data_IF_623133451509
#
_entry.id   IF_623133451509
#
_cell.length_a   1.000
_cell.length_b   1.000
_cell.length_c   1.000
_cell.angle_alpha   90.00
_cell.angle_beta   90.00
_cell.angle_gamma   90.00
#
_symmetry.space_group_name_H-M   'P 1'
#
loop_
_entity.id
_entity.type
_entity.pdbx_description
1 polymer ?
#
# COMPACT_ATOMS: atom_id res chain seq x y z
N UNK A 1 16.33 -31.37 -11.10
CA UNK A 1 14.84 -30.28 -10.69
C UNK A 1 14.74 -29.16 -11.50
N UNK A 2 13.54 -29.07 -12.46
CA UNK A 2 13.80 -27.78 -12.88
C UNK A 2 13.52 -26.44 -12.15
N UNK A 3 13.76 -25.49 -12.52
CA UNK A 3 14.28 -24.04 -12.24
C UNK A 3 12.75 -23.75 -11.67
N UNK A 4 11.55 -24.20 -12.95
CA UNK A 4 10.07 -23.85 -12.63
C UNK A 4 9.40 -24.08 -11.29
N UNK A 5 9.61 -24.91 -10.74
CA UNK A 5 9.14 -25.83 -10.08
C UNK A 5 9.42 -25.24 -8.55
N UNK A 6 11.00 -24.62 -8.55
CA UNK A 6 11.26 -23.69 -7.10
C UNK A 6 10.21 -22.27 -7.33
N UNK A 7 9.87 -21.87 -8.16
CA UNK A 7 9.35 -20.10 -7.89
C UNK A 7 7.47 -20.25 -7.29
N UNK A 8 6.87 -21.51 -7.60
CA UNK A 8 5.44 -22.12 -7.05
C UNK A 8 5.76 -22.08 -5.36
N UNK A 9 6.47 -22.01 -4.85
CA UNK A 9 6.97 -21.84 -3.48
C UNK A 9 7.45 -20.64 -2.85
N UNK A 10 7.35 -19.52 -3.77
CA UNK A 10 7.83 -18.11 -2.62
C UNK A 10 6.45 -17.57 -2.84
N UNK A 11 6.26 -17.56 -1.39
CA UNK A 11 4.74 -16.64 -1.14
C UNK A 11 4.82 -15.36 -1.25
N UNK A 12 5.77 -14.61 -0.85
CA UNK A 12 5.96 -13.16 -1.03
C UNK A 12 6.79 -12.60 -1.70
N UNK A 13 6.84 -11.74 -3.02
CA UNK A 13 8.25 -11.08 -3.42
C UNK A 13 7.90 -9.40 -2.48
N UNK A 14 9.27 -8.88 -2.38
CA UNK A 14 9.32 -7.76 -1.48
C UNK A 14 10.30 -6.93 -2.69
N UNK A 15 9.81 -5.74 -3.08
CA UNK A 15 10.07 -5.06 -4.04
C UNK A 15 10.51 -3.59 -3.21
N UNK A 16 11.88 -2.96 -3.31
CA UNK A 16 12.18 -1.73 -2.79
C UNK A 16 13.08 -1.33 -4.04
N UNK A 17 13.22 -0.04 -3.73
CA UNK A 17 14.13 0.83 -4.76
C UNK A 17 15.08 1.75 -4.47
N UNK A 18 16.45 1.74 -5.19
CA UNK A 18 17.39 2.45 -4.62
C UNK A 18 18.45 2.86 -5.78
N UNK A 19 19.17 4.36 -5.49
CA UNK A 19 19.87 4.63 -6.54
C UNK A 19 20.92 4.90 -5.77
N UNK A 20 22.68 4.58 -5.50
CA UNK A 20 23.48 4.64 -4.61
C UNK A 20 24.31 5.89 -4.52
N UNK A 21 23.46 7.30 -4.39
CA UNK A 21 23.76 8.43 -4.38
C UNK A 21 23.66 9.22 -3.52
N UNK A 22 23.89 8.33 -2.18
CA UNK A 22 22.93 8.80 -0.20
C UNK A 22 21.95 10.04 -0.53
N UNK A 23 21.13 9.76 -1.36
CA UNK A 23 19.65 10.15 -0.59
C UNK A 23 19.43 10.38 0.58
N UNK A 24 19.11 11.38 1.00
CA UNK A 24 18.71 11.50 2.50
C UNK A 24 19.86 11.35 3.86
N UNK A 25 20.67 11.37 3.14
CA UNK A 25 21.83 10.72 3.65
C UNK A 25 22.10 9.55 4.36
N UNK A 26 23.06 8.60 4.84
CA UNK A 26 23.46 7.71 5.75
C UNK A 26 22.54 6.78 4.80
N UNK A 27 22.33 6.56 3.50
CA UNK A 27 21.71 5.72 2.92
C UNK A 27 21.91 4.44 2.72
N UNK A 28 22.83 4.31 2.83
CA UNK A 28 23.93 2.42 3.04
C UNK A 28 23.33 2.08 4.04
N UNK A 29 22.95 2.79 5.36
CA UNK A 29 23.29 2.24 6.47
C UNK A 29 21.87 1.74 6.93
N UNK A 30 20.87 2.86 5.98
CA UNK A 30 19.42 2.71 6.25
C UNK A 30 18.94 1.47 5.53
N UNK A 31 19.76 0.95 3.89
CA UNK A 31 19.23 0.37 3.37
C UNK A 31 20.01 -1.51 3.84
N UNK A 32 21.28 -1.75 4.79
CA UNK A 32 21.04 -2.40 5.23
C UNK A 32 20.76 -2.81 6.00
N UNK A 33 20.29 -1.84 6.93
CA UNK A 33 19.17 -2.37 8.49
C UNK A 33 18.00 -3.26 7.37
N UNK A 34 17.13 -2.41 6.65
CA UNK A 34 16.20 -2.73 5.73
C UNK A 34 16.38 -4.15 5.15
N UNK A 35 17.79 -4.38 4.52
CA UNK A 35 17.84 -6.18 4.25
C UNK A 35 18.08 -6.58 5.94
N UNK A 36 18.86 -6.65 6.56
CA UNK A 36 19.56 -6.95 7.98
C UNK A 36 17.85 -7.69 8.53
N UNK A 37 16.92 -6.57 8.42
CA UNK A 37 15.45 -7.21 9.85
C UNK A 37 14.54 -7.69 8.65
N UNK A 38 14.73 -7.35 7.20
CA UNK A 38 13.51 -8.71 6.36
C UNK A 38 14.51 -9.82 6.55
N UNK A 39 15.67 -10.38 6.58
CA UNK A 39 15.57 -11.78 6.30
C UNK A 39 15.78 -12.10 7.85
N UNK A 40 16.27 -11.46 9.12
CA UNK A 40 15.88 -11.77 9.98
C UNK A 40 14.41 -12.23 10.21
N UNK A 41 13.75 -11.48 9.89
CA UNK A 41 12.06 -11.77 9.77
C UNK A 41 11.92 -12.86 8.93
N UNK A 42 12.42 -12.98 8.07
CA UNK A 42 11.98 -14.28 6.83
C UNK A 42 12.14 -15.69 7.80
N UNK A 43 13.78 -15.48 8.26
CA UNK A 43 13.89 -16.51 9.27
C UNK A 43 13.32 -16.89 10.49
N UNK A 44 13.32 -15.51 11.32
CA UNK A 44 12.42 -16.01 12.70
C UNK A 44 11.05 -16.60 12.12
N UNK A 45 9.98 -16.24 10.74
CA UNK A 45 8.95 -16.56 11.42
C UNK A 45 8.90 -17.41 9.47
N UNK A 46 9.58 -18.10 9.42
CA UNK A 46 9.73 -19.09 7.94
C UNK A 46 8.98 -18.28 7.29
N UNK A 47 8.83 -17.36 6.45
CA UNK A 47 8.55 -16.40 5.36
C UNK A 47 9.40 -17.07 4.42
N UNK A 48 8.56 -17.58 3.43
CA UNK A 48 9.61 -17.44 1.94
C UNK A 48 8.98 -16.56 0.85
N UNK A 49 10.03 -15.95 1.13
CA UNK A 49 10.48 -14.43 0.15
C UNK A 49 11.20 -14.35 -0.85
N UNK A 50 10.97 -13.49 -1.82
CA UNK A 50 12.67 -12.72 -2.59
C UNK A 50 12.41 -11.26 -2.12
N UNK A 51 13.60 -10.46 -2.03
CA UNK A 51 13.81 -9.30 -1.79
C UNK A 51 14.36 -8.78 -3.57
N UNK A 52 13.75 -8.22 -4.43
CA UNK A 52 14.09 -7.61 -5.47
C UNK A 52 14.41 -5.89 -5.51
N UNK A 53 15.72 -5.79 -5.28
CA UNK A 53 16.45 -4.47 -4.84
C UNK A 53 16.05 -4.01 -6.35
N UNK A 54 15.86 -3.20 -6.68
CA UNK A 54 15.91 -2.29 -8.22
C UNK A 54 16.52 -1.09 -8.09
N UNK A 55 18.39 -1.10 -8.45
CA UNK A 55 18.97 -0.19 -8.53
C UNK A 55 18.99 0.55 -9.52
N UNK A 56 18.65 1.95 -9.23
CA UNK A 56 17.86 2.71 -10.82
C UNK A 56 18.83 3.73 -11.22
N UNK A 57 19.65 3.59 -12.15
CA UNK A 57 20.33 4.88 -12.51
C UNK A 57 21.51 5.10 -11.79
N UNK A 58 22.22 3.96 -11.95
CA UNK A 58 23.11 4.18 -10.71
C UNK A 58 24.38 4.97 -11.19
N UNK A 59 24.76 5.74 -10.26
CA UNK A 59 25.74 6.87 -10.69
C UNK A 59 27.41 6.27 -10.92
N UNK A 60 27.87 6.26 -12.14
CA UNK A 60 28.99 5.79 -12.43
C UNK A 60 30.19 5.86 -11.61
N UNK A 61 30.41 6.70 -10.91
CA UNK A 61 31.52 6.75 -9.79
C UNK A 61 31.45 6.40 -8.88
N UNK A 62 30.17 5.58 -8.75
CA UNK A 62 29.93 4.94 -6.78
C UNK A 62 29.98 2.93 -7.23
N UNK A 63 30.53 2.74 -6.45
CA UNK A 63 30.10 0.90 -6.49
C UNK A 63 28.95 0.62 -6.44
N UNK A 64 28.55 -0.55 -7.67
CA UNK A 64 27.16 -0.59 -7.67
C UNK A 64 26.22 -1.07 -6.08
N UNK A 65 25.49 -1.20 -5.98
CA UNK A 65 24.50 -1.59 -4.35
C UNK A 65 24.61 -3.10 -4.12
N UNK A 66 25.34 -4.00 -5.27
CA UNK A 66 25.78 -5.32 -5.37
C UNK A 66 26.70 -5.49 -4.38
N UNK A 67 27.86 -4.56 -4.78
CA UNK A 67 29.14 -4.43 -4.02
C UNK A 67 29.35 -3.64 -2.69
N UNK A 68 28.52 -2.41 -2.79
CA UNK A 68 28.68 -1.68 -1.97
C UNK A 68 27.64 -2.23 -0.28
N UNK A 69 26.91 -2.98 -0.52
CA UNK A 69 26.08 -3.56 0.90
C UNK A 69 27.08 -4.76 1.33
N UNK A 70 26.33 -5.17 2.05
CA UNK A 70 26.96 -6.26 2.69
C UNK A 70 25.43 -7.20 2.86
N UNK A 71 25.90 -8.45 2.33
CA UNK A 71 24.77 -9.61 2.09
C UNK A 71 25.49 -10.16 3.01
N UNK A 72 23.83 -11.32 3.01
CA UNK A 72 24.60 -12.66 4.33
C UNK A 72 24.81 -13.86 3.25
N UNK A 73 25.63 -14.35 3.56
CA UNK A 73 25.75 -15.75 3.14
C UNK A 73 25.17 -16.98 2.90
N UNK A 74 24.12 -16.73 4.26
CA UNK A 74 22.91 -17.64 4.05
C UNK A 74 21.44 -17.06 4.13
N UNK A 75 21.00 -16.07 3.31
CA UNK A 75 19.75 -15.57 3.50
C UNK A 75 18.68 -16.38 4.04
N UNK A 76 18.82 -17.56 3.69
CA UNK A 76 17.73 -18.61 4.68
C UNK A 76 16.82 -18.73 3.36
N UNK A 77 14.97 -17.98 3.82
CA UNK A 77 14.19 -18.49 2.91
C UNK A 77 13.46 -17.47 1.98
N UNK A 78 14.70 -16.51 2.24
CA UNK A 78 14.39 -15.27 1.37
C UNK A 78 15.34 -15.08 0.02
N UNK A 79 15.05 -15.23 -1.02
CA UNK A 79 16.19 -14.85 -2.12
C UNK A 79 16.39 -13.36 -2.37
N UNK A 80 17.84 -13.61 -2.77
CA UNK A 80 17.73 -11.73 -2.63
C UNK A 80 18.09 -11.64 -4.82
N UNK A 81 17.61 -10.72 -5.12
CA UNK A 81 18.29 -10.02 -6.72
C UNK A 81 18.23 -8.67 -6.41
N UNK A 82 19.38 -8.19 -7.35
CA UNK A 82 19.25 -7.00 -7.70
C UNK A 82 18.70 -6.20 -9.21
N UNK A 83 17.70 -5.99 -9.97
CA UNK A 83 17.57 -5.62 -11.37
C UNK A 83 18.14 -4.23 -11.48
N UNK A 84 18.72 -4.08 -12.03
CA UNK A 84 19.88 -2.50 -12.82
C UNK A 84 18.73 -2.35 -14.08
N UNK A 85 18.34 -0.65 -13.34
CA UNK A 85 17.84 -0.20 -14.70
C UNK A 85 19.03 1.01 -15.14
N UNK A 86 19.71 0.90 -16.38
CA UNK A 86 20.84 1.78 -16.84
C UNK A 86 20.77 3.00 -16.83
N UNK A 87 21.51 3.73 -16.73
CA UNK A 87 21.59 5.50 -17.57
C UNK A 87 21.15 5.63 -18.63
N UNK A 88 20.99 4.66 -19.73
CA UNK A 88 20.46 5.03 -20.76
C UNK A 88 19.22 4.60 -20.87
N UNK A 89 18.90 3.51 -20.34
CA UNK A 89 16.91 3.48 -20.12
C UNK A 89 16.67 4.83 -19.25
N UNK A 90 17.35 5.37 -17.82
CA UNK A 90 16.89 6.51 -17.34
C UNK A 90 16.54 7.55 -18.20
N UNK A 91 17.62 7.34 -18.72
CA UNK A 91 17.40 8.98 -19.72
C UNK A 91 16.80 9.23 -21.01
N UNK A 92 15.87 8.22 -21.35
CA UNK A 92 14.72 8.20 -22.09
C UNK A 92 13.85 9.18 -21.61
N UNK A 93 13.41 8.94 -20.15
CA UNK A 93 12.91 9.84 -19.68
C UNK A 93 12.57 11.16 -19.72
N UNK A 94 11.77 11.91 -19.84
CA UNK A 94 11.32 13.04 -19.24
C UNK A 94 11.55 13.64 -18.28
N UNK A 95 12.67 15.13 -17.80
CA UNK A 95 13.37 15.29 -17.14
C UNK A 95 14.33 14.62 -16.07
N UNK A 96 14.25 13.47 -16.82
CA UNK A 96 15.77 12.77 -16.44
C UNK A 96 16.85 12.82 -15.71
N UNK A 97 16.88 14.73 -16.39
CA UNK A 97 18.17 15.40 -15.71
C UNK A 97 18.02 16.16 -14.38
N UNK A 98 16.93 15.88 -13.76
CA UNK A 98 16.52 16.73 -12.77
C UNK A 98 15.83 15.26 -11.81
N UNK A 99 14.72 14.86 -12.13
CA UNK A 99 14.64 13.93 -11.40
C UNK A 99 15.22 12.51 -11.89
N UNK A 100 16.50 12.45 -10.44
CA UNK A 100 17.33 11.28 -10.49
C UNK A 100 17.25 9.77 -10.15
N UNK A 101 15.83 9.50 -9.47
CA UNK A 101 15.09 8.47 -9.39
C UNK A 101 13.59 8.51 -9.55
N UNK A 102 13.29 7.99 -10.64
CA UNK A 102 11.58 7.70 -11.13
C UNK A 102 11.04 6.13 -9.79
N UNK A 103 10.85 6.80 -8.47
CA UNK A 103 10.83 5.52 -7.23
C UNK A 103 9.36 4.80 -8.03
N UNK A 104 8.23 5.37 -8.69
CA UNK A 104 7.02 4.45 -9.02
C UNK A 104 7.89 3.80 -10.16
N UNK A 105 8.08 4.27 -11.35
CA UNK A 105 8.90 3.19 -12.43
C UNK A 105 9.30 2.13 -12.38
N UNK A 106 10.66 2.48 -11.25
CA UNK A 106 11.56 1.40 -10.52
C UNK A 106 10.76 0.51 -9.61
N UNK A 107 10.23 0.69 -8.93
CA UNK A 107 8.99 -0.11 -8.37
C UNK A 107 8.46 -0.92 -8.93
N UNK A 108 7.34 -0.06 -10.51
CA UNK A 108 7.11 -1.43 -11.61
C UNK A 108 8.22 -2.36 -11.87
N UNK A 109 9.36 -1.78 -12.43
CA UNK A 109 9.90 -2.64 -12.76
C UNK A 109 10.58 -4.05 -12.60
N UNK A 110 10.49 -4.10 -10.72
CA UNK A 110 10.43 -4.88 -9.82
C UNK A 110 9.46 -5.80 -9.67
N UNK A 111 8.06 -5.33 -9.93
CA UNK A 111 6.79 -5.81 -9.28
C UNK A 111 6.58 -6.68 -10.78
N UNK A 112 7.05 -6.40 -12.25
CA UNK A 112 6.73 -6.85 -12.97
C UNK A 112 7.65 -8.25 -13.24
N UNK A 113 9.09 -7.94 -12.62
CA UNK A 113 9.56 -9.47 -12.71
C UNK A 113 9.09 -9.90 -11.21
N UNK A 114 8.89 -10.37 -10.07
CA UNK A 114 8.40 -10.26 -9.18
C UNK A 114 7.54 -11.91 -9.45
N UNK A 115 8.03 -12.89 -8.85
CA UNK A 115 7.86 -14.20 -9.03
C UNK A 115 6.76 -14.78 -7.86
N UNK A 116 6.48 -14.26 -6.63
CA UNK A 116 5.59 -14.24 -5.30
C UNK A 116 4.43 -14.63 -6.15
N UNK A 117 3.67 -15.23 -5.09
CA UNK A 117 2.18 -15.23 -5.18
C UNK A 117 1.53 -13.67 -4.92
N UNK A 118 2.26 -13.33 -3.97
CA UNK A 118 1.75 -11.84 -3.16
C UNK A 118 3.38 -10.99 -3.41
N UNK A 119 3.25 -9.39 -3.73
CA UNK A 119 4.11 -8.86 -4.22
C UNK A 119 3.76 -7.77 -3.32
N UNK A 120 5.19 -7.37 -2.09
CA UNK A 120 5.29 -6.03 -1.30
C UNK A 120 5.78 -4.92 -2.19
N UNK A 121 5.16 -3.85 -2.49
CA UNK A 121 5.76 -2.59 -2.48
C UNK A 121 6.21 -1.36 -1.30
N UNK A 122 7.61 -1.23 -1.74
CA UNK A 122 8.04 -0.95 0.05
C UNK A 122 9.63 0.40 -0.22
N UNK A 123 10.30 0.64 0.75
CA UNK A 123 10.91 1.44 0.54
C UNK A 123 12.57 1.07 1.37
N UNK A 124 13.42 0.92 1.25
CA UNK A 124 14.78 0.78 1.89
C UNK A 124 14.59 1.45 3.52
N UNK A 125 14.43 2.09 3.92
CA UNK A 125 13.97 2.55 5.30
C UNK A 125 12.84 2.20 6.26
N UNK A 126 12.21 0.96 5.73
CA UNK A 126 11.12 0.29 6.62
C UNK A 126 11.95 -1.03 6.98
N UNK A 127 11.19 -1.20 8.44
CA UNK A 127 11.15 -2.07 9.34
C UNK A 127 10.01 -3.06 9.37
N UNK A 128 9.62 -4.02 9.34
CA UNK A 128 8.41 -4.74 9.55
C UNK A 128 8.57 -5.56 11.32
N UNK A 129 7.38 -5.28 11.85
CA UNK A 129 6.60 -6.07 12.80
C UNK A 129 6.57 -7.72 12.97
N UNK A 130 6.81 -8.39 13.80
CA UNK A 130 6.28 -9.49 14.23
C UNK A 130 5.42 -10.10 13.61
N UNK A 131 4.07 -9.09 14.16
CA UNK A 131 2.93 -9.46 13.49
C UNK A 131 2.14 -8.60 11.88
N UNK A 132 3.27 -7.97 11.20
CA UNK A 132 3.16 -7.36 9.85
C UNK A 132 3.81 -8.61 8.95
N UNK A 133 4.85 -9.95 9.59
CA UNK A 133 5.51 -10.85 8.90
C UNK A 133 4.41 -12.05 8.71
N UNK A 134 4.07 -12.19 10.03
CA UNK A 134 3.27 -13.37 10.29
C UNK A 134 1.69 -12.87 9.01
N UNK A 135 0.97 -11.78 9.42
CA UNK A 135 0.19 -11.83 8.40
C UNK A 135 0.41 -11.76 6.88
N UNK A 136 1.64 -11.39 6.11
CA UNK A 136 2.39 -11.40 5.10
C UNK A 136 2.41 -13.14 4.78
N UNK A 137 2.66 -14.22 5.93
CA UNK A 137 2.99 -15.00 5.81
C UNK A 137 1.55 -16.15 5.67
N UNK A 138 0.79 -15.51 6.39
CA UNK A 138 -0.69 -15.92 6.57
C UNK A 138 -1.68 -16.29 6.07
N UNK A 139 -2.07 -14.42 5.84
CA UNK A 139 -3.32 -13.92 5.50
C UNK A 139 -4.05 -13.51 4.75
N UNK A 140 -2.83 -13.59 3.42
CA UNK A 140 -2.55 -12.48 2.21
C UNK A 140 -3.86 -13.65 1.52
N UNK A 141 -4.79 -12.57 0.64
CA UNK A 141 -6.02 -13.42 -0.31
C UNK A 141 -6.14 -12.42 -1.51
N UNK A 142 -6.22 -12.98 -2.78
CA UNK A 142 -6.61 -11.86 -3.74
C UNK A 142 -7.63 -11.25 -3.79
N UNK A 143 -7.51 -10.03 -4.60
CA UNK A 143 -8.73 -8.96 -4.74
C UNK A 143 -8.51 -8.35 -3.32
N UNK A 144 -7.46 -8.23 -2.96
CA UNK A 144 -7.51 -7.09 -1.57
C UNK A 144 -6.27 -6.16 -2.05
N UNK A 145 -5.73 -4.99 -1.75
CA UNK A 145 -5.01 -4.14 -1.68
C UNK A 145 -4.49 -3.59 -0.36
N UNK A 146 -3.29 -4.45 0.53
CA UNK A 146 -3.69 -4.23 2.04
C UNK A 146 -2.41 -3.21 2.25
N UNK A 147 -2.77 -2.47 3.11
CA UNK A 147 -1.89 -1.21 3.80
C UNK A 147 -1.61 -1.41 5.30
N UNK A 148 -0.64 -0.79 5.87
CA UNK A 148 -0.38 -0.94 7.09
C UNK A 148 0.28 0.63 7.52
N UNK A 149 -0.12 0.34 8.79
CA UNK A 149 0.17 1.99 9.56
C UNK A 149 2.06 2.28 9.73
N UNK A 150 1.95 3.42 9.61
CA UNK A 150 3.91 3.33 9.39
C UNK A 150 3.97 4.45 10.84
N UNK A 151 4.97 3.92 11.75
CA UNK A 151 5.50 4.59 12.78
C UNK A 151 6.89 5.02 12.52
N UNK A 152 7.05 6.62 12.68
CA UNK A 152 8.25 6.85 12.48
C UNK A 152 8.92 6.43 14.01
N UNK A 153 10.52 6.50 13.54
CA UNK A 153 11.60 6.09 14.60
C UNK A 153 12.84 6.97 14.60
N UNK A 154 13.50 7.07 15.32
CA UNK A 154 14.83 7.99 15.11
C UNK A 154 16.06 7.01 13.99
N UNK A 155 16.76 8.07 13.29
CA UNK A 155 17.62 7.53 12.15
C UNK A 155 18.59 7.00 12.90
N UNK A 156 19.22 6.86 13.96
CA UNK A 156 20.46 6.27 14.72
C UNK A 156 19.52 4.71 15.30
N UNK A 157 19.00 4.26 14.70
CA UNK A 157 18.77 2.54 14.95
C UNK A 157 19.87 2.04 15.59
N UNK A 158 19.78 0.90 16.15
CA UNK A 158 20.70 -0.04 16.69
C UNK A 158 21.67 -0.53 15.85
N UNK A 159 22.72 -0.88 15.26
CA UNK A 159 23.27 -1.71 14.29
C UNK A 159 24.04 -2.74 15.36
N UNK A 160 22.67 -3.87 15.53
CA UNK A 160 22.83 -5.02 16.43
C UNK A 160 22.64 -6.49 15.34
N UNK A 161 23.41 -7.34 15.62
CA UNK A 161 22.90 -8.53 14.58
C UNK A 161 21.15 -9.15 15.49
N UNK A 162 21.22 -8.72 16.86
CA UNK A 162 19.82 -9.36 17.82
C UNK A 162 18.94 -8.25 17.15
N UNK A 163 17.99 -9.08 16.10
CA UNK A 163 16.78 -8.14 15.78
C UNK A 163 15.47 -7.43 16.63
N UNK A 164 15.40 -8.81 17.40
CA UNK A 164 14.64 -8.52 18.80
C UNK A 164 14.98 -6.37 19.46
N UNK A 165 16.49 -6.55 19.75
CA UNK A 165 16.91 -4.99 20.12
C UNK A 165 16.56 -4.00 19.20
N UNK A 166 16.68 -4.63 17.72
CA UNK A 166 16.11 -3.48 16.76
C UNK A 166 14.29 -2.85 16.85
N UNK A 167 14.14 -4.07 17.16
CA UNK A 167 12.23 -3.85 17.32
C UNK A 167 11.61 -3.34 18.30
N UNK A 168 12.42 -3.45 19.51
CA UNK A 168 12.16 -2.92 21.21
C UNK A 168 12.81 -1.57 20.68
N UNK A 169 13.91 -1.49 20.15
CA UNK A 169 13.93 0.28 19.97
C UNK A 169 13.19 0.61 19.27
N UNK A 170 12.64 0.23 18.33
CA UNK A 170 12.00 0.67 17.43
C UNK A 170 10.16 1.19 18.13
N UNK A 171 9.94 0.17 19.13
CA UNK A 171 8.61 0.28 19.95
C UNK A 171 8.87 1.36 21.19
N UNK A 172 10.31 1.51 21.29
CA UNK A 172 10.21 2.49 22.75
C UNK A 172 10.74 4.15 21.84
N UNK A 173 11.31 4.07 21.36
CA UNK A 173 11.40 5.46 20.33
C UNK A 173 10.82 6.25 19.27
N UNK A 174 9.53 5.27 19.28
CA UNK A 174 8.65 5.57 18.00
C UNK A 174 7.96 7.22 18.84
N UNK A 175 8.36 8.01 17.73
CA UNK A 175 7.72 9.51 18.14
C UNK A 175 7.13 9.78 17.37
N UNK A 176 5.93 9.08 15.85
CA UNK A 176 4.93 9.59 15.08
C UNK A 176 4.08 8.02 14.78
N UNK A 177 2.93 8.42 14.87
CA UNK A 177 2.46 7.22 13.90
C UNK A 177 1.15 7.86 12.90
N UNK A 178 1.71 7.26 12.10
CA UNK A 178 0.83 7.92 10.66
C UNK A 178 -0.43 7.07 10.63
N UNK A 179 -1.29 6.95 10.86
CA UNK A 179 -2.89 6.04 10.80
C UNK A 179 -3.45 6.35 9.26
N UNK A 180 -4.67 5.67 8.95
CA UNK A 180 -4.93 5.81 7.59
C UNK A 180 -5.76 7.61 7.54
N UNK A 181 -5.92 7.85 8.53
CA UNK A 181 -6.59 9.37 8.90
C UNK A 181 -5.97 10.33 9.18
N UNK A 182 -4.90 10.02 10.24
CA UNK A 182 -4.41 11.13 11.18
C UNK A 182 -2.70 11.06 11.47
N UNK A 183 -2.06 11.81 11.38
CA UNK A 183 -0.87 11.65 12.17
C UNK A 183 -1.12 11.79 13.62
N UNK A 184 -0.22 11.24 14.21
CA UNK A 184 -0.25 11.48 16.01
C UNK A 184 1.32 11.29 16.42
N UNK A 185 1.96 13.23 16.99
CA UNK A 185 2.72 12.87 17.30
C UNK A 185 3.56 12.47 18.81
N UNK A 186 4.72 12.14 19.58
CA UNK A 186 4.69 12.08 20.70
C UNK A 186 5.21 13.35 21.41
N UNK A 187 5.12 13.92 22.38
CA UNK A 187 5.10 15.15 22.96
C UNK A 187 6.27 14.96 23.75
N UNK A 188 7.16 15.83 24.17
CA UNK A 188 8.21 15.60 25.46
C UNK A 188 7.94 14.32 26.11
N UNK A 189 8.88 13.34 26.31
CA UNK A 189 8.67 12.02 27.47
C UNK A 189 7.96 11.08 26.86
N UNK A 190 7.32 10.38 27.87
CA UNK A 190 6.68 9.10 27.91
C UNK A 190 5.21 9.12 26.62
N UNK A 191 4.62 8.56 25.71
CA UNK A 191 3.50 8.36 25.05
C UNK A 191 2.57 8.64 26.07
N UNK A 192 1.90 9.81 26.26
CA UNK A 192 0.54 10.28 27.17
C UNK A 192 -0.49 9.20 27.14
N UNK A 193 -1.54 9.18 27.80
CA UNK A 193 -3.01 7.93 27.74
C UNK A 193 -3.34 8.77 26.49
N UNK A 194 -3.52 10.06 26.01
CA UNK A 194 -4.36 10.65 25.53
C UNK A 194 -4.16 10.42 23.89
N UNK A 195 -2.50 10.33 23.99
CA UNK A 195 -1.84 10.43 22.49
C UNK A 195 -2.19 8.79 21.78
N UNK A 196 -1.88 8.05 22.94
CA UNK A 196 -2.68 6.33 22.65
C UNK A 196 -3.63 6.42 22.63
N UNK A 197 -4.98 6.89 23.40
CA UNK A 197 -6.38 6.81 22.74
C UNK A 197 -6.44 7.70 21.67
N UNK A 198 -5.75 8.73 21.16
CA UNK A 198 -6.26 9.36 19.84
C UNK A 198 -5.35 8.47 18.18
N UNK A 199 -4.22 7.67 18.54
CA UNK A 199 -3.72 6.73 17.87
C UNK A 199 -4.78 5.65 17.79
N UNK A 200 -5.41 5.40 18.69
CA UNK A 200 -6.32 4.22 18.66
C UNK A 200 -7.44 4.44 17.91
N UNK A 201 -7.94 5.65 18.60
CA UNK A 201 -8.85 6.41 17.82
C UNK A 201 -8.84 6.45 16.66
N UNK A 202 -7.93 7.32 15.36
CA UNK A 202 -7.56 7.22 14.21
C UNK A 202 -7.82 6.06 13.71
N UNK A 203 -6.90 4.97 14.64
CA UNK A 203 -6.74 3.53 13.75
C UNK A 203 -8.20 3.16 13.80
N UNK A 204 -9.42 3.15 14.73
CA UNK A 204 -10.83 2.62 15.02
C UNK A 204 -11.44 3.66 14.10
N UNK A 205 -11.33 4.93 14.34
CA UNK A 205 -12.24 6.02 13.10
C UNK A 205 -12.01 4.98 11.43
N UNK A 206 -11.31 5.00 11.29
CA UNK A 206 -11.10 4.46 9.86
C UNK A 206 -12.19 2.48 9.75
N UNK A 207 -11.83 2.20 10.68
CA UNK A 207 -12.14 0.81 10.96
C UNK A 207 -13.95 0.66 11.34
N UNK A 208 -14.47 1.82 12.01
CA UNK A 208 -15.93 1.87 12.21
C UNK A 208 -15.94 2.65 10.82
N UNK A 209 -15.80 3.21 10.04
CA UNK A 209 -16.18 3.76 9.16
C UNK A 209 -16.23 2.30 7.88
N UNK A 210 -15.30 1.82 7.85
CA UNK A 210 -15.40 0.39 7.52
C UNK A 210 -16.17 -0.37 7.86
N UNK A 211 -16.59 -1.08 8.72
CA UNK A 211 -17.78 -1.81 9.04
C UNK A 211 -19.09 -1.11 9.07
N UNK A 212 -19.05 0.08 9.19
CA UNK A 212 -20.32 0.94 8.87
C UNK A 212 -20.54 1.11 7.03
N UNK A 213 -19.21 1.23 6.25
CA UNK A 213 -19.83 0.71 4.98
C UNK A 213 -20.03 -0.72 4.60
N UNK A 214 -19.34 -1.52 5.38
CA UNK A 214 -19.84 -2.95 5.01
C UNK A 214 -21.32 -3.41 5.43
N UNK A 215 -21.89 -3.38 6.43
CA UNK A 215 -23.15 -3.43 7.17
C UNK A 215 -24.21 -2.87 6.72
N UNK A 216 -23.90 -1.63 5.91
CA UNK A 216 -24.54 -0.70 5.17
C UNK A 216 -24.37 -1.34 3.57
N UNK A 217 -23.97 -1.73 3.23
CA UNK A 217 -23.26 -2.46 1.65
C UNK A 217 -24.41 -3.95 2.02
N UNK A 218 -24.48 -4.55 3.00
CA UNK A 218 -25.20 -5.77 3.47
C UNK A 218 -26.55 -5.39 3.67
N UNK A 219 -26.94 -4.24 4.47
CA UNK A 219 -28.29 -4.16 4.69
C UNK A 219 -28.87 -3.40 3.22
N UNK A 220 -28.37 -3.11 2.25
CA UNK A 220 -28.30 -2.39 0.83
C UNK A 220 -28.47 -3.01 0.08
N UNK A 221 -27.72 -4.77 0.14
CA UNK A 221 -28.12 -5.73 -0.82
C UNK A 221 -29.65 -6.57 0.11
N UNK A 222 -29.91 -6.37 1.18
CA UNK A 222 -30.72 -6.94 1.74
C UNK A 222 -32.03 -5.82 0.98
N UNK A 223 -32.11 -4.95 0.94
CA UNK A 223 -33.23 -4.15 0.90
C UNK A 223 -33.33 -4.41 -1.18
N UNK A 224 -32.43 -4.84 -1.69
CA UNK A 224 -32.17 -5.13 -3.44
C UNK A 224 -32.75 -5.78 -3.40
N UNK A 225 -32.41 -6.84 -2.40
CA UNK A 225 -33.33 -8.70 -2.93
C UNK A 225 -33.83 -9.09 -1.76
N UNK A 226 -35.76 -8.44 -1.89
CA UNK A 226 -36.19 -8.56 -0.35
C UNK A 226 -36.58 -9.90 -0.53
N UNK A 227 -36.68 -10.47 -1.18
CA UNK A 227 -36.78 -12.10 -1.72
C UNK A 227 -35.86 -13.21 -1.43
N UNK A 228 -34.70 -12.88 -1.14
CA UNK A 228 -33.81 -13.52 -0.86
C UNK A 228 -33.98 -13.32 0.80
N UNK A 229 -33.97 -12.16 1.71
CA UNK A 229 -33.90 -11.59 2.88
C UNK A 229 -35.50 -12.53 3.41
N UNK A 230 -36.90 -12.53 2.68
CA UNK A 230 -37.65 -13.17 2.98
C UNK A 230 -37.80 -14.36 3.52
N UNK A 231 -36.90 -15.55 2.08
CA UNK A 231 -36.06 -16.59 2.21
C UNK A 231 -35.73 -17.03 3.61
N UNK A 232 -34.79 -16.01 4.09
CA UNK A 232 -33.83 -16.92 4.85
C UNK A 232 -34.79 -15.80 6.76
N UNK A 233 -35.86 -15.29 6.76
CA UNK A 233 -36.24 -14.50 8.06
C UNK A 233 -37.42 -15.52 7.79
N UNK A 234 -38.55 -16.23 7.11
CA UNK A 234 -39.08 -16.86 7.24
C UNK A 234 -39.39 -18.44 7.17
N UNK A 235 -38.12 -18.86 6.82
CA UNK A 235 -37.55 -19.98 7.25
C UNK A 235 -37.45 -20.92 8.83
N UNK A 236 -38.10 -19.63 9.69
CA UNK A 236 -38.76 -19.91 11.35
C UNK A 236 -39.75 -19.10 11.88
N UNK A 237 -40.55 -18.80 10.85
CA UNK A 237 -41.55 -17.64 11.46
C UNK A 237 -42.89 -18.08 10.71
N UNK A 238 -42.89 -19.12 9.37
CA UNK A 238 -44.80 -19.06 9.42
C UNK A 238 -45.21 -20.16 9.59
N UNK A 239 -45.43 -20.61 11.44
CA UNK A 239 -46.58 -21.19 11.99
C UNK A 239 -47.19 -20.56 12.88
N UNK A 240 -47.34 -19.15 12.64
CA UNK A 240 -48.83 -18.45 13.52
C UNK A 240 -49.19 -17.84 12.73
N UNK A 241 -50.87 -17.32 12.80
CA UNK A 241 -51.57 -16.37 12.77
C UNK A 241 -52.05 -16.19 11.45
N UNK A 242 -53.27 -16.10 10.83
CA UNK A 242 -53.99 -16.41 9.86
C UNK A 242 -54.94 -14.79 9.46
N UNK A 243 -55.94 -14.87 8.46
CA UNK A 243 -56.27 -13.44 7.80
C UNK A 243 -57.63 -13.17 8.24
N UNK A 244 -56.98 -11.25 8.15
CA UNK A 244 -58.04 -10.71 7.51
C UNK A 244 -57.83 -8.99 8.01
N UNK A 245 -57.29 -7.90 7.48
CA UNK A 245 -58.36 -6.65 6.89
C UNK A 245 -57.81 -6.20 5.37
N UNK A 246 -59.13 -5.86 5.10
CA UNK A 246 -58.78 -5.16 3.71
C UNK A 246 -58.94 -3.29 4.59
N UNK A 247 -57.61 -2.81 3.75
CA UNK A 247 -57.23 -1.37 3.03
C UNK A 247 -56.16 -1.57 2.49
N UNK A 248 -56.36 -1.42 0.80
CA UNK A 248 -54.71 -1.68 0.26
C UNK A 248 -54.54 -0.80 -0.83
N UNK A 249 -55.16 0.35 -1.01
CA UNK A 249 -54.83 1.26 -2.40
C UNK A 249 -54.25 2.42 -1.86
N UNK A 250 -54.52 3.20 -0.51
CA UNK A 250 -53.60 4.68 -0.34
C UNK A 250 -52.51 4.02 0.24
N UNK A 251 -52.61 3.05 1.29
CA UNK A 251 -51.61 2.74 2.38
C UNK A 251 -50.15 2.08 1.04
N UNK A 252 -50.65 1.16 -0.18
CA UNK A 252 -49.96 1.15 -0.61
C UNK A 252 -49.11 1.95 -1.61
N UNK A 253 -50.36 2.99 -1.72
CA UNK A 253 -49.38 4.70 -2.53
C UNK A 253 -48.35 5.01 -1.86
N UNK A 254 -48.42 5.38 -0.73
CA UNK A 254 -48.14 5.97 0.30
C UNK A 254 -46.90 5.50 0.94
N UNK A 255 -46.91 4.21 0.97
CA UNK A 255 -45.69 2.56 0.87
C UNK A 255 -44.56 3.00 -0.11
N UNK A 256 -45.41 3.24 -1.48
CA UNK A 256 -44.45 3.72 -2.85
C UNK A 256 -44.32 4.74 -2.80
N UNK A 257 -44.45 6.13 -1.98
CA UNK A 257 -43.79 7.25 -2.38
C UNK A 257 -42.71 7.17 -1.13
N UNK A 258 -42.97 6.71 -0.09
CA UNK A 258 -41.72 6.59 1.16
C UNK A 258 -40.84 5.81 0.73
N UNK A 259 -41.48 4.34 0.33
CA UNK A 259 -40.00 3.53 -0.51
C UNK A 259 -39.34 3.72 -1.11
N UNK A 260 -39.68 4.84 -2.54
CA UNK A 260 -39.03 5.45 -3.54
C UNK A 260 -38.01 6.68 -2.82
N UNK A 261 -38.32 7.16 -1.66
CA UNK A 261 -38.00 8.40 -0.98
C UNK A 261 -36.66 7.61 -0.09
N UNK A 262 -37.07 6.66 0.98
CA UNK A 262 -36.17 5.50 1.51
C UNK A 262 -35.32 5.22 0.52
N UNK A 263 -35.45 4.58 -0.67
CA UNK A 263 -34.66 4.41 -1.97
C UNK A 263 -33.82 5.86 -1.96
N UNK A 264 -33.99 6.60 -2.44
CA UNK A 264 -33.40 7.56 -2.73
C UNK A 264 -32.11 8.11 -1.71
N UNK A 265 -32.94 8.17 -0.59
CA UNK A 265 -32.06 9.14 0.58
C UNK A 265 -31.14 7.56 0.88
N UNK A 266 -31.63 6.48 1.03
CA UNK A 266 -30.56 5.09 0.86
C UNK A 266 -29.39 4.90 0.15
N UNK A 267 -29.87 5.15 -1.01
CA UNK A 267 -28.40 5.24 -2.22
C UNK A 267 -27.96 6.69 -2.20
N UNK A 268 -28.46 7.96 -1.80
CA UNK A 268 -27.52 8.69 -1.17
C UNK A 268 -26.55 8.71 -0.17
N UNK A 269 -27.04 7.86 1.17
CA UNK A 269 -26.51 7.50 1.87
C UNK A 269 -25.17 6.88 1.69
N UNK A 270 -25.89 5.57 0.37
CA UNK A 270 -24.98 4.44 0.62
C UNK A 270 -23.37 5.14 -0.48
N UNK A 271 -24.07 6.42 -1.31
CA UNK A 271 -22.79 7.01 -2.05
C UNK A 271 -22.08 7.59 -1.14
N UNK A 272 -23.06 8.21 -0.11
CA UNK A 272 -21.85 8.95 1.05
C UNK A 272 -20.89 8.09 1.72
N UNK A 273 -21.48 6.93 2.17
CA UNK A 273 -20.91 6.03 3.00
C UNK A 273 -20.00 5.02 2.72
N UNK A 274 -20.23 4.89 0.82
CA UNK A 274 -19.04 4.45 0.34
C UNK A 274 -17.68 6.26 0.00
N UNK A 275 -17.90 6.81 0.01
CA UNK A 275 -17.65 7.93 0.19
C UNK A 275 -16.72 8.31 1.91
N UNK A 276 -17.36 7.42 2.60
CA UNK A 276 -16.97 7.67 3.92
C UNK A 276 -15.76 6.66 4.63
N UNK A 277 -15.77 6.07 3.92
CA UNK A 277 -14.40 5.17 3.93
C UNK A 277 -12.97 5.62 3.08
N UNK A 278 -12.39 6.93 4.22
CA UNK A 278 -11.43 7.53 3.78
C UNK A 278 -10.33 6.67 3.28
N UNK A 279 -9.85 6.19 2.30
CA UNK A 279 -8.97 5.27 1.69
C UNK A 279 -7.48 6.32 2.70
N UNK A 280 -6.81 4.44 3.39
CA UNK A 280 -5.60 4.78 3.82
C UNK A 280 -4.51 5.39 2.71
N UNK A 281 -4.58 6.93 2.83
CA UNK A 281 -3.63 7.72 2.01
C UNK A 281 -2.05 7.84 2.42
N UNK A 282 -2.60 8.18 4.27
CA UNK A 282 -1.46 8.36 4.54
C UNK A 282 -0.04 7.49 4.57
N UNK A 283 0.79 8.34 4.02
CA UNK A 283 2.10 7.31 4.33
C UNK A 283 1.98 5.75 3.48
N UNK A 284 0.59 5.63 2.17
CA UNK A 284 0.33 4.27 2.03
C UNK A 284 1.46 3.46 1.05
N UNK A 285 2.58 4.58 0.18
CA UNK A 285 3.29 4.17 -0.27
C UNK A 285 4.68 2.84 0.19
N UNK A 286 4.26 3.06 1.85
CA UNK A 286 5.63 2.45 2.60
C UNK A 286 4.86 1.09 2.86
N UNK A 287 3.99 0.38 2.74
CA UNK A 287 3.54 -0.40 2.60
C UNK A 287 2.50 -1.17 1.60
N UNK A 288 2.36 -1.54 -0.06
CA UNK A 288 1.72 -1.94 -0.57
C UNK A 288 1.80 -3.19 -1.15
N UNK A 289 0.54 -4.26 -0.21
CA UNK A 289 0.85 -5.81 -1.16
C UNK A 289 -0.53 -5.67 -1.71
N UNK A 290 -0.64 -6.74 -3.11
CA UNK A 290 -1.72 -7.27 -3.74
C UNK A 290 -0.55 -8.53 -4.21
N UNK A 291 -1.67 -9.21 -4.62
CA UNK A 291 -1.45 -10.64 -5.15
C UNK A 291 -0.60 -10.34 -6.55
N UNK A 292 0.26 -10.95 -7.12
CA UNK A 292 0.81 -10.97 -8.65
C UNK A 292 0.19 -10.68 -9.80
N UNK A 293 -1.39 -11.34 -9.48
CA UNK A 293 -2.22 -11.20 -10.68
C UNK A 293 -2.97 -9.93 -10.48
N UNK A 294 -3.18 -9.25 -9.15
CA UNK A 294 -3.94 -7.96 -9.07
C UNK A 294 -2.83 -6.63 -9.37
N UNK A 295 -1.59 -7.04 -9.12
CA UNK A 295 -0.89 -6.03 -10.02
C UNK A 295 -0.47 -5.79 -11.40
N UNK A 296 -0.50 -7.20 -11.88
CA UNK A 296 -0.99 -7.39 -13.40
C UNK A 296 -2.35 -6.66 -14.02
N UNK A 297 -3.16 -6.67 -12.97
CA UNK A 297 -4.43 -5.95 -13.62
C UNK A 297 -4.98 -4.68 -13.39
N UNK A 298 -4.01 -4.12 -12.21
CA UNK A 298 -3.80 -2.97 -11.98
C UNK A 298 -2.87 -1.67 -12.96
N UNK A 299 -1.62 -2.47 -13.61
CA UNK A 299 -0.60 -2.60 -14.39
C UNK A 299 -0.06 -1.54 -13.50
N UNK A 300 0.41 -1.77 -12.09
CA UNK A 300 1.07 -1.18 -11.43
C UNK A 300 0.87 0.55 -11.25
N UNK A 301 1.83 0.91 -10.47
CA UNK A 301 2.04 2.48 -10.50
C UNK A 301 1.93 3.56 -11.59
N UNK A 302 1.31 4.17 -11.65
CA UNK A 302 1.39 5.38 -12.90
C UNK A 302 2.63 6.23 -13.51
N UNK A 303 2.99 5.30 -14.93
CA UNK A 303 4.61 5.54 -15.13
C UNK A 303 4.40 7.12 -15.58
N UNK A 304 3.95 8.39 -15.21
CA UNK A 304 4.41 9.71 -15.28
C UNK A 304 5.72 9.82 -14.43
N UNK A 305 6.59 10.91 -15.84
CA UNK A 305 7.97 11.76 -15.46
C UNK A 305 7.42 12.79 -14.93
N UNK A 306 7.22 12.35 -13.39
CA UNK A 306 6.53 13.21 -12.21
C UNK A 306 7.28 12.91 -11.04
N UNK A 307 7.44 14.18 -10.48
CA UNK A 307 7.84 13.11 -8.53
C UNK A 307 6.95 12.82 -8.23
N UNK A 308 7.48 12.10 -7.20
CA UNK A 308 6.42 10.86 -6.49
C UNK A 308 5.27 11.39 -5.55
N UNK A 309 5.34 12.56 -5.86
CA UNK A 309 3.89 12.92 -4.34
C UNK A 309 2.74 12.56 -5.26
N UNK A 310 1.78 11.50 -4.73
CA UNK A 310 0.33 11.62 -4.49
C UNK A 310 0.18 10.22 -5.17
N UNK A 311 1.57 9.25 -6.01
CA UNK A 311 1.22 8.65 -6.94
C UNK A 311 0.95 7.09 -6.21
N UNK A 312 1.29 6.86 -5.02
CA UNK A 312 1.10 6.11 -4.04
C UNK A 312 -0.67 5.90 -4.02
N UNK A 313 -1.10 7.25 -3.36
CA UNK A 313 -2.49 7.29 -3.27
C UNK A 313 -2.98 7.11 -4.48
N UNK A 314 -3.11 7.36 -6.19
CA UNK A 314 -3.30 7.25 -6.87
C UNK A 314 -3.33 6.01 -7.34
N UNK A 315 -2.15 4.86 -6.89
CA UNK A 315 -2.94 3.52 -6.67
C UNK A 315 -3.64 3.02 -6.06
N UNK A 316 -3.83 3.56 -5.36
CA UNK A 316 -5.22 2.92 -4.31
C UNK A 316 -6.39 3.22 -5.27
N UNK A 317 -6.39 4.20 -5.30
CA UNK A 317 -7.99 4.63 -6.03
C UNK A 317 -7.90 4.00 -7.33
N UNK A 318 -6.68 3.50 -8.02
CA UNK A 318 -7.06 2.99 -9.59
C UNK A 318 -7.54 1.07 -8.54
N UNK A 319 -6.95 0.89 -7.68
CA UNK A 319 -6.92 -0.74 -7.44
C UNK A 319 -8.47 -0.30 -7.02
N UNK A 320 -8.93 0.30 -6.24
CA UNK A 320 -10.32 0.52 -6.23
C UNK A 320 -11.31 0.54 -7.56
N UNK A 321 -10.69 1.43 -8.36
CA UNK A 321 -11.77 1.06 -9.61
C UNK A 321 -11.63 -0.20 -10.53
N UNK A 322 -10.30 -1.06 -9.99
CA UNK A 322 -10.27 -2.18 -10.62
C UNK A 322 -10.81 -3.15 -9.52
N UNK A 323 -11.83 -2.66 -8.83
CA UNK A 323 -12.22 -3.52 -7.89
C UNK A 323 -11.90 -4.54 -6.93
N UNK A 324 -10.90 -3.96 -6.67
CA UNK A 324 -9.59 -4.54 -5.99
C UNK A 324 -10.06 -3.67 -4.59
N UNK A 325 -10.22 -4.95 -3.18
CA UNK A 325 -10.47 -3.89 -2.06
C UNK A 325 -9.60 -3.45 -1.12
N UNK A 326 -9.21 -1.86 -0.73
CA UNK A 326 -8.62 -1.88 0.11
C UNK A 326 -8.45 -2.70 1.65
N UNK A 327 -7.63 -2.95 2.45
CA UNK A 327 -7.38 -3.78 3.62
C UNK A 327 -6.44 -3.12 4.43
N UNK A 328 -6.82 -1.85 5.42
CA UNK A 328 -6.07 -2.01 6.40
C UNK A 328 -5.31 -3.16 7.39
N UNK A 329 -4.25 -3.32 7.95
CA UNK A 329 -3.77 -4.07 8.40
C UNK A 329 -3.97 -3.32 10.21
N UNK A 330 -4.41 -4.55 10.82
CA UNK A 330 -4.69 -4.23 12.34
C UNK A 330 -3.61 -3.69 12.71
N UNK A 331 -3.91 -2.40 14.10
CA UNK A 331 -2.42 -1.63 14.06
C UNK A 331 -1.22 -2.09 14.75
N UNK A 332 -1.18 -3.69 15.26
CA UNK A 332 -0.23 -4.17 15.60
C UNK A 332 0.66 -4.92 14.69
N UNK A 333 0.17 -5.30 13.29
CA UNK A 333 0.63 -4.97 12.20
C UNK A 333 1.20 -4.15 11.19
N UNK A 334 2.02 -3.13 11.57
CA UNK A 334 2.71 -2.17 11.18
C UNK A 334 4.21 -2.63 10.68
N UNK A 335 4.07 -0.85 9.90
CA UNK A 335 6.46 -0.76 9.50
C UNK A 335 6.27 0.06 10.22
N UNK A 336 8.49 0.21 10.67
CA UNK A 336 8.35 1.47 11.60
C UNK A 336 9.33 1.86 10.12
N UNK A 337 9.12 3.21 10.01
CA UNK A 337 10.36 4.35 8.94
C UNK A 337 11.21 4.67 9.85
N UNK A 338 12.81 4.55 9.56
CA UNK A 338 13.53 5.13 9.63
C UNK A 338 13.82 6.67 9.36
N UNK A 339 14.08 7.14 10.43
CA UNK A 339 13.79 9.07 9.70
C UNK A 339 14.72 9.15 9.42
N UNK A 340 15.18 9.92 8.02
CA UNK A 340 15.71 10.69 7.12
C UNK A 340 15.55 11.98 7.05
N UNK A 341 16.75 12.70 6.41
CA UNK A 341 16.67 14.20 6.06
C UNK A 341 15.84 14.11 4.52
N UNK A 342 15.64 14.56 3.70
CA UNK A 342 15.00 15.16 2.28
C UNK A 342 13.71 14.28 1.86
N UNK A 343 13.07 13.06 2.66
CA UNK A 343 12.31 12.85 2.83
C UNK A 343 10.98 14.11 2.86
N UNK A 344 9.62 13.55 2.82
CA UNK A 344 8.50 14.39 2.84
C UNK A 344 8.17 14.69 4.72
N UNK A 345 8.51 15.68 5.29
CA UNK A 345 7.69 16.06 7.00
C UNK A 345 7.09 17.14 6.66
N UNK A 346 6.02 16.72 7.41
CA UNK A 346 5.18 18.38 7.88
C UNK A 346 6.05 19.42 7.40
N UNK A 347 7.16 19.46 8.73
CA UNK A 347 7.97 20.71 9.06
C UNK A 347 8.51 21.50 7.80
N UNK A 348 8.86 20.51 6.64
CA UNK A 348 9.56 21.09 5.91
C UNK A 348 8.77 20.82 4.21
N UNK A 349 7.69 20.63 4.44
CA UNK A 349 6.95 20.73 3.02
C UNK A 349 6.82 21.87 2.14
N UNK A 350 6.77 22.95 2.85
CA UNK A 350 6.93 24.13 1.68
C UNK A 350 7.71 23.60 1.27
N UNK A 351 9.10 24.19 1.41
CA UNK A 351 10.41 23.55 0.86
C UNK A 351 10.52 22.77 -0.11
N UNK A 352 10.01 21.69 0.11
CA UNK A 352 9.98 20.55 -0.98
C UNK A 352 9.30 21.25 -2.19
N UNK A 353 7.90 21.48 -2.30
CA UNK A 353 6.96 22.50 -3.13
C UNK A 353 7.88 23.61 -4.09
N UNK A 354 8.16 24.35 -3.20
CA UNK A 354 8.65 25.56 -3.55
C UNK A 354 9.86 25.18 -4.98
N UNK A 355 10.97 24.09 -4.32
CA UNK A 355 11.81 23.48 -5.09
C UNK A 355 11.47 22.97 -6.32
N UNK A 356 10.14 22.26 -6.28
CA UNK A 356 10.04 21.65 -7.81
C UNK A 356 9.44 22.57 -8.62
N UNK A 357 9.07 23.23 -8.20
CA UNK A 357 7.95 24.61 -8.70
C UNK A 357 9.14 25.39 -10.05
N UNK A 358 10.45 25.71 -8.67
CA UNK A 358 11.28 26.50 -9.37
C UNK A 358 12.68 25.33 -10.25
N UNK A 359 12.48 23.76 -9.90
CA UNK A 359 13.08 23.42 -10.70
C UNK A 359 12.15 22.59 -11.91
N UNK A 360 10.82 23.45 -12.01
CA UNK A 360 9.93 22.61 -12.93
C UNK A 360 9.55 21.36 -13.08
N UNK A 361 9.93 20.45 -11.95
CA UNK A 361 9.44 19.09 -11.93
C UNK A 361 7.68 18.84 -12.02
N UNK A 362 7.26 18.64 -12.90
CA UNK A 362 5.57 18.52 -12.43
C UNK A 362 5.64 17.26 -10.78
N UNK A 363 4.02 17.10 -10.77
CA UNK A 363 3.99 16.23 -9.61
C UNK A 363 2.09 16.57 -9.20
N UNK A 364 1.70 16.04 -9.16
CA UNK A 364 -0.25 15.78 -9.10
C UNK A 364 -0.18 16.68 -8.11
N UNK A 365 -0.52 17.63 -7.95
CA UNK A 365 -1.13 18.42 -6.66
C UNK A 365 -2.94 17.56 -6.37
N UNK A 366 -3.12 18.22 -4.84
CA UNK A 366 -4.72 17.62 -4.40
C UNK A 366 -5.45 17.55 -5.51
N UNK A 367 -5.85 18.92 -6.26
CA UNK A 367 -6.66 19.65 -7.17
C UNK A 367 -6.61 18.53 -8.43
N UNK A 368 -5.47 18.23 -8.65
CA UNK A 368 -5.56 16.71 -9.98
C UNK A 368 -5.65 15.70 -9.05
N UNK A 369 -5.17 15.11 -8.13
CA UNK A 369 -5.85 13.94 -7.58
C UNK A 369 -7.04 13.70 -7.36
N UNK A 370 -7.90 14.74 -6.75
CA UNK A 370 -9.80 14.62 -7.09
C UNK A 370 -10.24 14.64 -8.08
N UNK A 371 -9.31 15.54 -8.86
CA UNK A 371 -9.74 15.15 -10.43
C UNK A 371 -9.92 13.52 -11.30
N UNK A 372 -8.76 13.12 -10.69
CA UNK A 372 -8.52 11.49 -11.30
C UNK A 372 -8.99 10.63 -10.52
N UNK A 373 -9.40 10.76 -9.04
CA UNK A 373 -10.51 9.78 -8.50
C UNK A 373 -11.78 9.90 -8.78
N UNK A 374 -12.52 11.24 -9.34
CA UNK A 374 -13.51 11.15 -10.00
C UNK A 374 -13.44 11.10 -11.31
N UNK A 375 -12.44 10.71 -12.27
CA UNK A 375 -12.40 10.51 -13.83
C UNK A 375 -12.32 8.57 -13.27
N UNK A 376 -11.72 8.19 -12.49
CA UNK A 376 -11.30 6.48 -12.11
C UNK A 376 -12.74 5.99 -11.62
N UNK A 377 -13.28 6.85 -10.95
CA UNK A 377 -14.91 6.61 -10.39
C UNK A 377 -16.36 6.43 -11.61
N UNK A 378 -15.97 7.49 -12.81
CA UNK A 378 -16.62 7.60 -13.70
C UNK A 378 -16.07 6.60 -14.79
N UNK A 379 -15.03 6.30 -14.87
CA UNK A 379 -14.61 4.90 -16.19
C UNK A 379 -15.47 3.62 -15.09
N UNK A 380 -15.08 3.68 -13.85
CA UNK A 380 -15.39 2.27 -13.31
C UNK A 380 -16.93 1.96 -13.49
N UNK A 381 -17.88 3.25 -12.99
CA UNK A 381 -19.29 3.38 -13.63
C UNK A 381 -19.65 2.69 -15.46
N UNK A 382 -19.06 3.56 -16.26
CA UNK A 382 -18.92 3.37 -17.53
C UNK A 382 -18.26 1.87 -18.30
N UNK A 383 -17.81 1.16 -16.79
CA UNK A 383 -17.27 -0.49 -17.43
C UNK A 383 -15.97 0.21 -18.19
N UNK A 384 -15.55 1.13 -18.40
CA UNK A 384 -13.88 1.52 -18.89
C UNK A 384 -12.91 0.85 -17.99
N UNK A 385 -11.73 0.71 -18.84
CA UNK A 385 -10.36 0.75 -18.05
C UNK A 385 -10.13 1.66 -17.74
N UNK A 386 -9.50 1.28 -16.06
CA UNK A 386 -9.08 2.51 -14.88
C UNK A 386 -7.27 2.90 -15.35
N UNK A 387 -6.97 1.85 -15.35
CA UNK A 387 -5.82 1.78 -15.44
C UNK A 387 -4.99 3.08 -16.31
N UNK A 388 -3.84 3.55 -16.01
CA UNK A 388 -2.83 4.77 -16.60
C UNK A 388 -1.75 4.37 -17.30
N UNK A 389 -1.06 3.07 -17.62
CA UNK A 389 -0.34 2.23 -18.40
C UNK A 389 -0.79 1.45 -19.13
N UNK A 390 -0.36 1.29 -20.04
CA UNK A 390 -0.17 -0.11 -21.31
C UNK A 390 -0.05 -1.01 -21.18
N UNK A 391 0.16 -2.32 -22.11
CA UNK A 391 0.48 -4.16 -21.37
C UNK A 391 2.11 -3.94 -21.42
N UNK A 392 2.20 -3.13 -21.73
CA UNK A 392 3.96 -2.90 -21.86
C UNK A 392 4.83 -2.39 -20.08
N UNK A 393 3.78 -1.51 -18.88
CA UNK A 393 4.18 -1.39 -18.07
C UNK A 393 5.13 -2.07 -17.51
N UNK A 394 6.19 -1.62 -16.84
CA UNK A 394 7.17 -1.82 -16.03
C UNK A 394 8.69 -2.18 -16.62
N UNK A 395 8.45 -1.61 -17.60
CA UNK A 395 10.06 -1.91 -18.92
C UNK A 395 9.78 -3.61 -19.08
N UNK A 396 8.70 -3.81 -19.55
CA UNK A 396 8.52 -5.54 -19.90
C UNK A 396 8.85 -5.91 -20.69
N UNK A 397 9.31 -5.07 -21.99
CA UNK A 397 10.00 -5.01 -23.10
C UNK A 397 11.60 -5.31 -22.99
N UNK A 398 12.07 -4.47 -21.89
CA UNK A 398 13.61 -5.13 -21.68
C UNK A 398 14.06 -5.71 -20.81
N UNK A 399 15.19 -6.29 -21.70
CA UNK A 399 15.96 -7.35 -20.50
C UNK A 399 16.90 -6.86 -19.81
N UNK A 400 16.42 -6.23 -18.26
CA UNK A 400 17.12 -6.47 -17.29
C UNK A 400 18.91 -6.79 -16.95
N UNK A 401 19.26 -6.18 -16.51
CA UNK A 401 20.74 -6.80 -15.82
C UNK A 401 20.02 -7.22 -14.48
N UNK A 402 20.43 -8.72 -13.99
CA UNK A 402 19.84 -9.08 -12.74
C UNK A 402 21.49 -10.07 -12.36
N UNK A 403 22.06 -9.63 -10.81
CA UNK A 403 22.47 -9.95 -10.10
C UNK A 403 22.13 -10.47 -8.90
N UNK A 404 22.52 -11.38 -8.45
CA UNK A 404 22.32 -12.46 -7.28
C UNK A 404 23.35 -11.91 -6.21
N UNK A 405 23.19 -11.31 -5.27
CA UNK A 405 24.20 -11.05 -4.37
C UNK A 405 24.93 -12.02 -3.42
N UNK A 406 26.03 -12.17 -2.96
CA UNK A 406 26.63 -13.42 -2.22
C UNK A 406 26.92 -14.89 -2.55
N UNK A 407 26.26 -15.09 -3.71
CA UNK A 407 26.13 -16.46 -4.86
C UNK A 407 27.88 -16.30 -5.36
N UNK A 408 29.34 -17.05 -4.62
CA UNK A 408 29.67 -17.29 -4.86
C UNK A 408 30.43 -18.44 -4.20
#
# INVERSE_FOLDING_TARGET
MSIAAADDDIQLSVVATSRNDDHGGNLTRRTQQFIDGLIAQCKRHGLRAELILVEWNPPPERAPLADELRWPVEPGACDIRIVTVPAEVHRTFQHADRIRLFQMLAKNAGIRRARGRFVLATNIDILFSDEAVRFLRDRLQSGHLYLADRVDVPAEVPATPAFDDVLQFCEEQAFRVNTGALAVERGTGRWRLRDRFKAAMGARGSYVADIAGHYGMLFAQTLANPRWAFRRLIGHGLAAAGPRTRHRPLALVLAGGAWEIARRTARGILGSAQQLVMPFTNACGDFTVMSRLDWSRVRGYAEWHVFSWHLDTLLVYQAQGCGIRPRRLAPKSRVFHIDHSGGYAPEHAAGLFERLEKQKIPFITDADLKRLHADISAKQRAGRDVQFNEDGWGLAALQLPETRPGAT
#
